data_IF_597412606500
#
_entry.id   IF_597412606500
#
_cell.length_a   1.000
_cell.length_b   1.000
_cell.length_c   1.000
_cell.angle_alpha   90.00
_cell.angle_beta   90.00
_cell.angle_gamma   90.00
#
_symmetry.space_group_name_H-M   'P 1'
#
loop_
_entity.id
_entity.type
_entity.pdbx_description
1 polymer ?
#
# COMPACT_ATOMS: atom_id res chain seq x y z
N UNK A 1 5.71 32.39 22.84
CA UNK A 1 6.87 31.75 22.07
C UNK A 1 6.92 30.13 22.14
N UNK A 2 6.42 29.92 21.36
CA UNK A 2 5.93 28.28 21.57
C UNK A 2 7.56 27.27 20.88
N UNK A 3 8.14 26.96 21.81
CA UNK A 3 9.57 26.33 21.50
C UNK A 3 8.92 25.02 21.05
N UNK A 4 8.60 24.50 19.54
CA UNK A 4 8.64 23.58 19.00
C UNK A 4 9.14 22.82 19.10
N UNK A 5 9.57 21.15 20.05
CA UNK A 5 10.53 20.30 20.47
C UNK A 5 10.75 19.81 19.47
N UNK A 6 11.60 19.60 18.32
CA UNK A 6 11.96 18.50 17.75
C UNK A 6 11.32 16.95 17.73
N UNK A 7 10.35 16.29 17.92
CA UNK A 7 10.40 15.06 17.99
C UNK A 7 11.44 14.09 17.63
N UNK A 8 12.01 13.43 18.35
CA UNK A 8 12.89 12.68 18.37
C UNK A 8 12.04 11.47 17.80
N UNK A 9 12.77 10.67 16.59
CA UNK A 9 12.08 9.44 15.87
C UNK A 9 11.46 8.44 16.39
N UNK A 10 12.70 8.37 18.02
CA UNK A 10 12.16 7.63 18.41
C UNK A 10 11.95 7.55 19.94
N UNK A 11 10.65 8.84 20.00
CA UNK A 11 10.72 9.16 21.41
C UNK A 11 8.92 8.96 21.00
N UNK A 12 7.97 7.94 21.82
CA UNK A 12 6.73 7.88 21.91
C UNK A 12 6.11 9.28 22.22
N UNK A 13 5.36 9.54 21.91
CA UNK A 13 3.78 10.94 22.45
C UNK A 13 3.76 10.40 23.41
N UNK A 14 3.96 11.26 24.62
CA UNK A 14 3.41 11.48 25.72
C UNK A 14 2.29 10.54 25.78
N UNK A 15 1.74 9.38 26.74
CA UNK A 15 0.88 8.99 27.17
C UNK A 15 0.52 7.59 26.27
N UNK A 16 1.52 7.81 25.04
CA UNK A 16 1.16 6.16 24.33
C UNK A 16 2.43 5.30 24.70
N UNK A 17 1.75 4.11 24.03
CA UNK A 17 2.97 2.86 24.25
C UNK A 17 2.94 2.17 22.80
N UNK A 18 3.77 1.40 22.56
CA UNK A 18 4.25 0.60 21.33
C UNK A 18 3.14 -0.59 21.14
N UNK A 19 2.71 -0.88 19.87
CA UNK A 19 2.13 -2.12 19.72
C UNK A 19 2.63 -3.12 19.08
N UNK A 20 3.03 -4.49 19.24
CA UNK A 20 3.31 -5.23 18.35
C UNK A 20 2.64 -5.96 17.16
N UNK A 21 3.03 -5.88 15.96
CA UNK A 21 1.71 -5.92 14.75
C UNK A 21 2.00 -7.62 14.23
N UNK A 22 0.64 -8.15 13.89
CA UNK A 22 1.30 -9.24 13.18
C UNK A 22 0.05 -8.96 12.29
N UNK A 23 -0.18 -10.31 11.37
CA UNK A 23 -1.02 -10.53 9.99
C UNK A 23 -1.32 -12.14 9.62
N UNK A 24 -2.42 -12.16 9.81
CA UNK A 24 -2.76 -13.43 9.49
C UNK A 24 -3.44 -13.50 8.01
N UNK A 25 -3.28 -14.87 7.29
CA UNK A 25 -4.06 -14.77 5.75
C UNK A 25 -4.67 -16.04 5.86
N UNK A 26 -5.97 -16.21 5.28
CA UNK A 26 -6.79 -17.08 5.39
C UNK A 26 -6.56 -17.15 3.13
N UNK A 27 -5.46 -18.06 2.71
CA UNK A 27 -5.66 -18.25 1.86
C UNK A 27 -5.28 -19.43 0.95
N UNK A 28 -5.49 -20.21 -0.25
CA UNK A 28 -4.83 -21.16 -1.07
C UNK A 28 -3.99 -20.51 -2.13
N UNK A 29 -2.68 -20.53 -2.05
CA UNK A 29 -1.90 -19.78 -3.10
C UNK A 29 -1.97 -20.28 -4.03
N UNK A 30 -1.56 -19.73 -5.41
CA UNK A 30 -1.93 -20.88 -6.74
C UNK A 30 0.07 -21.07 -6.63
N UNK A 31 -0.08 -22.46 -7.65
CA UNK A 31 1.41 -22.98 -7.31
C UNK A 31 1.80 -22.01 -8.29
N UNK A 32 3.28 -21.88 -7.94
CA UNK A 32 4.11 -20.87 -8.84
C UNK A 32 3.59 -19.29 -8.35
N UNK A 33 3.09 -19.17 -7.47
CA UNK A 33 3.31 -17.90 -7.06
C UNK A 33 3.45 -17.91 -5.16
N UNK A 34 3.62 -16.57 -4.74
CA UNK A 34 4.02 -15.89 -3.72
C UNK A 34 3.15 -15.40 -2.86
N UNK A 35 2.69 -15.44 -1.86
CA UNK A 35 1.83 -13.84 -1.32
C UNK A 35 2.64 -13.19 -0.41
N UNK A 36 3.20 -12.10 -0.72
CA UNK A 36 4.01 -11.00 0.39
C UNK A 36 3.26 -9.59 1.26
N UNK A 37 3.73 -9.41 2.06
CA UNK A 37 3.54 -8.39 2.67
C UNK A 37 4.43 -7.17 2.55
N UNK A 38 4.50 -6.13 1.00
CA UNK A 38 5.16 -5.58 0.67
C UNK A 38 5.25 -4.25 1.92
N UNK A 39 5.80 -3.35 1.96
CA UNK A 39 6.53 -1.94 2.51
C UNK A 39 6.87 -2.62 4.09
N UNK A 40 7.00 -3.45 4.56
CA UNK A 40 7.64 -4.04 5.71
C UNK A 40 8.89 -3.23 6.52
N UNK A 41 9.23 -3.10 7.28
CA UNK A 41 10.51 -2.49 8.03
C UNK A 41 11.77 -3.34 6.99
N UNK A 42 11.94 -4.24 6.70
CA UNK A 42 12.83 -5.22 5.61
C UNK A 42 12.46 -5.16 4.22
N UNK A 43 11.70 -4.14 4.21
CA UNK A 43 11.08 -4.46 2.40
C UNK A 43 10.19 -4.99 2.33
N UNK A 44 9.67 -6.47 2.06
CA UNK A 44 8.54 -7.51 1.80
C UNK A 44 8.78 -8.81 2.71
N UNK A 45 7.98 -8.97 3.17
CA UNK A 45 7.87 -10.37 4.23
C UNK A 45 7.15 -11.40 3.27
N UNK A 46 7.62 -12.63 3.18
CA UNK A 46 6.50 -13.57 2.85
C UNK A 46 5.81 -14.24 3.57
N UNK A 47 4.50 -14.21 2.70
CA UNK A 47 3.09 -14.68 4.18
C UNK A 47 2.53 -16.44 4.08
N UNK A 48 2.86 -16.64 4.77
CA UNK A 48 2.42 -18.41 5.05
C UNK A 48 0.84 -18.33 5.28
N UNK A 49 0.54 -18.42 4.66
CA UNK A 49 -1.13 -18.91 4.76
C UNK A 49 -1.76 -19.58 6.12
N UNK A 50 -2.47 -19.07 6.63
CA UNK A 50 -3.18 -19.78 7.74
C UNK A 50 -2.49 -19.41 9.52
N UNK A 51 -0.93 -19.31 9.25
CA UNK A 51 -0.28 -18.72 9.79
C UNK A 51 -0.34 -17.07 10.58
N UNK A 52 -0.83 -16.80 12.00
CA UNK A 52 -0.02 -15.41 12.21
C UNK A 52 1.47 -15.36 12.05
N UNK A 53 1.91 -14.30 11.75
CA UNK A 53 3.41 -14.04 11.38
C UNK A 53 3.46 -12.52 11.59
N UNK A 54 4.33 -11.63 13.00
CA UNK A 54 5.07 -11.02 12.90
C UNK A 54 5.21 -9.81 11.96
N UNK A 55 4.90 -8.31 12.18
CA UNK A 55 5.46 -7.27 11.02
C UNK A 55 5.84 -6.39 11.63
N UNK A 56 7.25 -6.91 11.33
CA UNK A 56 8.22 -5.07 11.45
C UNK A 56 7.50 -4.19 10.72
N UNK A 57 7.09 -2.69 11.00
CA UNK A 57 6.87 -1.78 10.07
C UNK A 57 7.07 0.06 11.07
N UNK A 58 7.79 0.61 9.69
CA UNK A 58 7.97 2.38 10.10
C UNK A 58 7.16 2.84 8.97
N UNK A 59 6.49 3.99 9.78
CA UNK A 59 5.53 5.31 8.53
C UNK A 59 6.16 5.45 7.71
N UNK A 60 7.80 5.34 7.47
CA UNK A 60 8.29 6.32 6.51
C UNK A 60 8.60 5.24 5.64
N UNK A 61 8.24 4.19 5.59
CA UNK A 61 8.16 2.89 4.40
C UNK A 61 6.79 2.78 3.75
N UNK A 62 6.31 4.08 4.44
CA UNK A 62 4.76 3.76 3.60
C UNK A 62 3.70 2.99 4.31
N UNK A 63 2.84 2.74 3.57
CA UNK A 63 1.53 2.37 4.28
C UNK A 63 1.97 0.46 3.31
N UNK A 64 1.39 -0.48 4.43
CA UNK A 64 1.76 -1.89 4.10
C UNK A 64 0.53 -2.49 2.93
N UNK A 65 1.00 -3.39 2.22
CA UNK A 65 0.50 -3.74 1.73
C UNK A 65 0.41 -5.12 0.34
N UNK A 66 -0.66 -6.26 0.80
CA UNK A 66 -0.27 -7.31 0.17
C UNK A 66 -0.13 -7.64 -1.36
N UNK A 67 0.38 -8.67 -2.11
CA UNK A 67 0.84 -8.45 -3.18
C UNK A 67 1.14 -10.03 -3.47
N UNK A 68 0.47 -10.02 -4.85
CA UNK A 68 1.06 -11.73 -5.21
C UNK A 68 2.40 -11.90 -6.31
N UNK A 69 3.56 -12.63 -6.04
CA UNK A 69 4.34 -12.42 -6.66
C UNK A 69 4.19 -13.68 -7.60
N UNK A 70 6.03 -13.64 -8.39
CA UNK A 70 5.99 -15.11 -8.40
C UNK A 70 7.19 -15.99 -7.56
N UNK A 71 7.06 -17.20 -7.29
CA UNK A 71 7.80 -18.29 -6.33
C UNK A 71 8.39 -18.35 -6.90
N UNK A 72 9.53 -18.03 -8.06
CA UNK A 72 10.71 -17.87 -8.50
C UNK A 72 11.23 -16.50 -7.75
N UNK A 73 11.11 -15.54 -7.84
CA UNK A 73 11.19 -14.16 -6.51
C UNK A 73 11.85 -14.28 -5.15
N UNK A 74 11.03 -15.79 -4.86
CA UNK A 74 11.15 -15.89 -2.55
C UNK A 74 12.48 -15.73 -2.50
N UNK A 75 13.82 -17.00 -2.89
CA UNK A 75 15.02 -16.41 -2.97
C UNK A 75 15.38 -15.53 -2.96
N UNK A 76 15.25 -14.42 -3.99
CA UNK A 76 16.11 -13.13 -3.98
C UNK A 76 15.18 -12.27 -3.16
N UNK A 77 14.32 -12.20 -3.21
CA UNK A 77 13.76 -11.21 -1.46
C UNK A 77 14.02 -11.56 -0.25
N UNK A 78 14.47 -13.16 0.18
CA UNK A 78 14.76 -13.49 1.49
C UNK A 78 16.78 -12.93 1.44
N UNK A 79 17.22 -13.00 -0.02
CA UNK A 79 18.39 -12.52 0.02
C UNK A 79 18.66 -11.06 0.57
N UNK A 80 17.85 -10.22 -0.38
CA UNK A 80 17.61 -9.09 -0.47
C UNK A 80 17.38 -8.45 1.29
N UNK A 81 16.41 -9.16 1.78
CA UNK A 81 16.02 -8.83 3.11
C UNK A 81 17.47 -8.66 4.17
N UNK A 82 18.28 -10.05 3.89
CA UNK A 82 19.33 -9.99 4.77
C UNK A 82 20.57 -8.62 5.08
N UNK A 83 20.36 -8.23 3.81
CA UNK A 83 21.19 -7.45 3.64
C UNK A 83 20.42 -5.61 3.63
N UNK A 84 19.08 -5.70 3.96
CA UNK A 84 18.42 -4.57 4.44
C UNK A 84 18.15 -3.37 3.51
N UNK A 85 18.38 -4.11 1.88
CA UNK A 85 17.93 -3.44 0.44
C UNK A 85 16.47 -3.32 0.17
N UNK A 86 15.62 -2.09 0.94
CA UNK A 86 14.77 -2.33 0.90
C UNK A 86 13.92 -1.93 -0.70
N UNK A 87 14.74 -1.23 -1.37
CA UNK A 87 14.47 -0.01 -3.03
C UNK A 87 14.59 -1.43 -3.38
N UNK A 88 15.40 -2.40 -3.81
CA UNK A 88 15.67 -3.20 -4.47
C UNK A 88 14.19 -4.33 -4.28
N UNK A 89 14.20 -4.23 -3.11
CA UNK A 89 13.04 -5.35 -2.84
C UNK A 89 11.65 -4.96 -3.21
N UNK A 90 11.77 -3.44 -2.91
CA UNK A 90 10.55 -3.05 -3.26
C UNK A 90 9.65 -3.01 -4.35
N UNK A 91 10.76 -2.71 -5.55
CA UNK A 91 10.69 -2.63 -6.79
C UNK A 91 10.38 -3.93 -7.18
N UNK A 92 10.85 -4.64 -7.14
CA UNK A 92 11.04 -6.32 -6.99
C UNK A 92 9.46 -6.93 -6.91
N UNK A 93 8.81 -6.20 -5.82
CA UNK A 93 7.66 -7.05 -5.06
C UNK A 93 6.10 -5.82 -6.20
N UNK A 94 6.61 -4.51 -6.63
CA UNK A 94 5.70 -3.66 -6.97
C UNK A 94 5.49 -4.26 -9.15
N UNK A 95 6.56 -5.19 -8.99
CA UNK A 95 5.79 -6.28 -10.60
C UNK A 95 4.57 -6.98 -10.24
N UNK A 96 4.61 -7.30 -9.06
CA UNK A 96 3.47 -8.54 -8.72
C UNK A 96 2.12 -7.58 -8.83
N UNK A 97 0.91 -8.78 -8.88
CA UNK A 97 -0.39 -8.15 -8.40
C UNK A 97 -0.78 -7.72 -6.66
N UNK A 98 -1.81 -6.53 -7.02
CA UNK A 98 -1.52 -5.84 -6.41
C UNK A 98 -2.75 -6.63 -5.44
N UNK A 99 -2.71 -6.86 -4.05
CA UNK A 99 -4.42 -7.80 -3.46
C UNK A 99 -5.54 -6.37 -2.81
N UNK A 100 -4.72 -5.47 -2.27
CA UNK A 100 -5.38 -4.87 -1.88
C UNK A 100 -5.08 -3.31 -1.57
N UNK A 101 -5.83 -2.38 -1.50
CA UNK A 101 -5.23 -1.20 -1.35
C UNK A 101 -4.19 -0.76 -0.23
N UNK A 102 -2.98 -0.16 -0.36
CA UNK A 102 -2.46 0.32 0.73
C UNK A 102 -3.14 0.17 1.91
N UNK A 103 -2.64 -0.24 3.22
CA UNK A 103 -3.07 -0.29 4.59
C UNK A 103 -2.16 0.38 5.95
N UNK A 104 -2.34 1.46 6.37
CA UNK A 104 -1.22 1.58 7.27
C UNK A 104 -1.52 0.81 8.54
N UNK A 105 -0.29 0.74 9.21
CA UNK A 105 0.45 -0.13 10.29
C UNK A 105 -0.40 0.92 11.38
N UNK A 106 0.09 0.43 12.52
CA UNK A 106 -0.37 1.05 13.87
C UNK A 106 0.80 0.74 14.86
N UNK A 107 1.68 2.15 15.07
CA UNK A 107 2.93 1.38 15.89
C UNK A 107 2.41 1.92 17.53
N UNK A 108 1.35 2.70 17.68
CA UNK A 108 1.04 3.55 18.98
C UNK A 108 0.00 3.40 19.27
N UNK A 109 -0.38 2.84 20.53
CA UNK A 109 -1.71 3.04 21.05
C UNK A 109 -2.13 4.05 22.37
N UNK A 110 -3.06 4.56 22.79
CA UNK A 110 -3.22 5.35 23.99
C UNK A 110 -2.22 4.17 25.49
N UNK A 111 -1.72 4.75 26.37
CA UNK A 111 -1.28 3.81 27.33
C UNK A 111 -2.40 3.15 28.36
N UNK A 112 -3.14 4.08 28.41
CA UNK A 112 -4.80 3.59 28.78
C UNK A 112 -5.76 1.72 28.09
N UNK A 113 -5.00 1.96 27.07
CA UNK A 113 -5.67 0.50 25.81
C UNK A 113 -5.12 -0.39 27.01
N UNK A 114 -5.65 -1.59 26.63
CA UNK A 114 -5.30 -3.18 27.60
C UNK A 114 -4.53 -3.85 26.26
N UNK A 115 -4.68 -3.54 24.82
CA UNK A 115 -4.29 -4.06 24.10
C UNK A 115 -2.27 -4.06 23.59
N UNK A 116 -1.88 -4.94 23.29
CA UNK A 116 -0.01 -4.94 23.64
C UNK A 116 0.10 -5.53 22.19
N UNK A 117 -0.72 -5.93 21.11
CA UNK A 117 -0.91 -6.15 20.33
C UNK A 117 -1.97 -5.67 19.55
N UNK A 118 -1.79 -5.63 17.73
CA UNK A 118 -2.86 -6.12 16.25
C UNK A 118 -2.47 -6.78 15.56
N UNK A 119 -3.91 -7.64 15.46
CA UNK A 119 -3.42 -8.67 14.42
C UNK A 119 -4.62 -8.32 12.98
N UNK A 120 -3.88 -7.77 11.81
CA UNK A 120 -4.95 -7.97 10.96
C UNK A 120 -5.00 -9.41 10.19
N UNK A 121 -6.67 -9.70 9.72
CA UNK A 121 -7.07 -11.27 9.43
C UNK A 121 -7.43 -10.65 8.25
N UNK A 122 -7.02 -11.20 7.14
CA UNK A 122 -7.12 -11.08 5.83
C UNK A 122 -7.83 -12.33 5.22
N UNK A 123 -8.63 -12.65 4.26
CA UNK A 123 -9.02 -13.65 3.44
C UNK A 123 -8.49 -12.90 1.89
N UNK A 124 -7.94 -14.17 1.30
CA UNK A 124 -7.17 -13.80 -0.24
C UNK A 124 -7.83 -14.57 -0.81
N UNK A 125 -8.52 -14.15 -2.33
CA UNK A 125 -8.86 -15.11 -3.39
C UNK A 125 -8.13 -14.89 -4.64
N UNK A 126 -7.89 -15.74 -5.20
CA UNK A 126 -6.65 -15.39 -6.26
C UNK A 126 -7.50 -15.85 -7.34
N UNK A 127 -7.64 -15.32 -8.57
CA UNK A 127 -7.72 -15.38 -10.26
C UNK A 127 -6.95 -15.53 -11.45
N UNK A 128 -6.16 -16.42 -11.65
CA UNK A 128 -4.40 -16.76 -11.95
C UNK A 128 -3.69 -15.59 -11.48
N UNK A 129 -3.55 -14.99 -12.17
CA UNK A 129 -2.13 -13.82 -11.70
C UNK A 129 -2.61 -12.67 -10.85
N UNK A 130 -3.76 -12.40 -10.91
CA UNK A 130 -4.91 -11.55 -9.96
C UNK A 130 -4.50 -11.98 -8.49
N UNK A 131 -5.76 -11.15 -7.70
CA UNK A 131 -5.61 -11.35 -6.67
C UNK A 131 -6.77 -9.98 -5.96
N UNK A 132 -7.43 -10.41 -4.80
CA UNK A 132 -8.25 -9.50 -4.31
C UNK A 132 -8.32 -10.40 -2.47
N UNK A 133 -7.65 -9.35 -1.59
CA UNK A 133 -7.85 -9.54 -0.68
C UNK A 133 -8.92 -8.58 0.38
N UNK A 134 -9.24 -9.26 1.29
CA UNK A 134 -10.92 -8.35 2.12
C UNK A 134 -10.00 -8.68 3.42
N UNK A 135 -10.07 -7.44 4.22
CA UNK A 135 -9.70 -7.33 6.23
C UNK A 135 -10.53 -8.12 6.61
N UNK A 136 -11.11 -9.09 6.99
CA UNK A 136 -12.33 -9.62 7.53
C UNK A 136 -12.43 -8.67 9.04
N UNK A 137 -11.21 -8.98 10.14
CA UNK A 137 -11.42 -8.14 11.09
C UNK A 137 -9.54 -7.46 11.40
N UNK A 138 -9.58 -6.77 12.27
CA UNK A 138 -8.21 -6.27 13.10
C UNK A 138 -8.82 -7.07 14.44
N UNK A 139 -8.14 -7.78 15.05
CA UNK A 139 -7.95 -8.43 16.28
C UNK A 139 -7.02 -7.40 17.42
N UNK A 140 -7.47 -6.90 18.50
CA UNK A 140 -6.38 -6.72 19.47
C UNK A 140 -5.96 -7.58 20.48
N UNK A 141 -4.91 -7.65 20.64
CA UNK A 141 -4.18 -8.96 21.28
C UNK A 141 -3.52 -7.94 22.83
N UNK A 142 -3.77 -9.14 23.52
CA UNK A 142 -2.72 -8.93 24.87
C UNK A 142 -1.39 -9.27 24.88
N UNK A 143 -0.19 -9.16 25.98
CA UNK A 143 1.01 -9.33 25.80
C UNK A 143 1.34 -10.91 25.55
N UNK A 144 0.28 -11.54 25.74
CA UNK A 144 0.62 -13.13 25.70
C UNK A 144 0.00 -13.74 24.16
N UNK A 145 -0.13 -12.49 23.07
CA UNK A 145 -1.00 -12.65 22.12
C UNK A 145 -1.78 -13.35 21.90
N UNK A 146 -3.02 -13.51 23.36
CA UNK A 146 -4.37 -13.53 23.11
C UNK A 146 -5.31 -12.32 22.49
N UNK A 147 -6.19 -13.12 22.20
CA UNK A 147 -7.60 -11.73 21.26
C UNK A 147 -7.86 -11.50 22.99
N UNK A 148 -8.40 -10.26 22.88
CA UNK A 148 -9.03 -9.67 23.91
C UNK A 148 -10.55 -9.57 23.37
N UNK A 149 -11.31 -9.11 24.39
CA UNK A 149 -13.18 -9.42 23.46
C UNK A 149 -13.15 -8.06 23.07
N UNK A 150 -13.93 -7.92 22.29
CA UNK A 150 -14.35 -6.93 21.77
C UNK A 150 -15.12 -6.14 23.11
N UNK A 151 -14.67 -4.93 22.99
CA UNK A 151 -15.69 -3.52 23.88
C UNK A 151 -16.54 -4.11 23.44
N UNK A 152 -17.88 -4.07 24.56
CA UNK A 152 -19.58 -3.88 24.29
C UNK A 152 -19.48 -2.35 23.08
N UNK A 153 -19.61 -2.19 22.20
CA UNK A 153 -19.81 -1.16 21.36
C UNK A 153 -21.07 -0.32 22.55
N UNK A 154 -20.47 0.87 22.88
CA UNK A 154 -21.12 1.85 23.90
C UNK A 154 -22.74 1.85 22.44
N UNK A 155 -24.11 1.48 22.77
CA UNK A 155 -24.73 2.55 21.81
C UNK A 155 -24.87 3.51 21.54
N UNK A 156 -25.07 4.02 20.60
CA UNK A 156 -24.89 5.39 19.56
C UNK A 156 -25.27 6.30 20.79
N UNK A 157 -24.82 7.26 21.10
CA UNK A 157 -25.23 8.33 22.35
C UNK A 157 -26.62 9.07 21.40
N UNK A 158 -27.32 9.66 21.75
CA UNK A 158 -28.37 10.67 20.97
C UNK A 158 -28.24 11.84 20.46
N UNK A 159 -27.83 11.72 19.07
CA UNK A 159 -27.51 12.38 18.05
C UNK A 159 -27.86 14.14 18.78
N UNK A 160 -26.39 14.76 19.10
CA UNK A 160 -26.65 16.19 20.22
C UNK A 160 -27.36 16.48 18.28
N UNK A 161 -28.86 17.18 18.26
CA UNK A 161 -29.67 17.71 17.53
C UNK A 161 -28.79 18.75 17.14
N UNK A 162 -28.48 19.11 15.95
CA UNK A 162 -27.82 20.44 15.41
C UNK A 162 -28.90 21.34 15.54
N UNK A 163 -28.33 22.28 16.07
CA UNK A 163 -29.02 23.87 16.21
C UNK A 163 -28.99 24.22 14.60
N UNK A 164 -29.67 24.51 14.29
CA UNK A 164 -30.63 25.16 12.85
C UNK A 164 -29.62 26.47 12.59
N UNK A 165 -29.76 26.87 11.85
CA UNK A 165 -28.97 27.93 11.15
C UNK A 165 -29.80 29.20 11.67
N UNK A 166 -30.20 30.42 11.80
CA UNK A 166 -30.77 31.63 12.45
C UNK A 166 -31.12 32.19 11.23
N UNK A 167 -32.49 32.29 11.11
CA UNK A 167 -33.83 33.17 10.08
C UNK A 167 -32.97 34.39 9.94
N UNK A 168 -32.53 34.67 8.37
CA UNK A 168 -32.58 35.63 7.79
C UNK A 168 -33.78 36.40 7.32
N UNK A 169 -33.93 37.56 8.11
CA UNK A 169 -35.23 38.48 8.00
C UNK A 169 -34.97 38.98 6.47
N UNK A 170 -36.16 38.92 5.70
CA UNK A 170 -36.18 39.48 4.28
C UNK A 170 -36.77 41.17 4.77
N UNK A 171 -36.04 41.68 3.83
CA UNK A 171 -36.47 43.12 3.54
C UNK A 171 -36.82 43.50 2.47
N UNK A 172 -37.70 44.36 1.72
CA UNK A 172 -38.46 44.69 0.35
C UNK A 172 -37.87 45.10 -0.62
N UNK A 173 -37.97 44.81 -1.68
CA UNK A 173 -36.86 45.41 -2.98
C UNK A 173 -37.67 46.75 -3.00
N UNK A 174 -36.38 47.71 -3.53
CA UNK A 174 -37.02 48.91 -4.10
C UNK A 174 -36.07 49.11 -5.66
N UNK A 175 -36.38 49.06 -6.59
CA UNK A 175 -36.68 49.51 -7.81
C UNK A 175 -35.59 50.25 -8.40
N UNK A 176 -34.96 49.94 -9.14
CA UNK A 176 -33.88 51.07 -9.97
C UNK A 176 -33.38 50.49 -11.24
N UNK A 177 -33.52 49.84 -12.18
CA UNK A 177 -32.69 49.75 -13.26
C UNK A 177 -32.78 51.23 -14.13
N UNK A 178 -31.89 51.08 -15.44
CA UNK A 178 -31.02 50.93 -15.62
C UNK A 178 -29.76 52.13 -15.94
N UNK A 179 -28.47 52.24 -16.08
CA UNK A 179 -27.99 52.90 -16.75
C UNK A 179 -26.36 52.56 -17.43
N UNK A 180 -26.52 51.47 -18.12
CA UNK A 180 -25.60 52.43 -18.92
C UNK A 180 -24.04 53.35 -18.89
N UNK A 181 -22.92 52.81 -19.06
CA UNK A 181 -21.66 53.74 -19.09
C UNK A 181 -20.51 52.93 -18.94
N UNK A 182 -20.08 52.75 -20.41
CA UNK A 182 -18.66 52.01 -20.68
C UNK A 182 -17.22 53.13 -20.05
N UNK A 183 -16.49 52.46 -19.76
CA UNK A 183 -15.00 52.85 -19.87
C UNK A 183 -13.94 51.74 -19.31
N UNK A 184 -13.85 51.21 -20.14
CA UNK A 184 -12.05 50.84 -20.47
C UNK A 184 -11.17 50.69 -19.10
N UNK A 185 -10.27 49.39 -19.15
CA UNK A 185 -8.85 49.81 -19.06
C UNK A 185 -7.89 48.95 -18.35
N UNK A 186 -7.35 47.66 -18.61
CA UNK A 186 -6.40 47.42 -17.47
C UNK A 186 -6.58 46.14 -17.57
N UNK A 187 -5.96 45.19 -18.35
CA UNK A 187 -4.79 44.37 -18.96
C UNK A 187 -4.14 43.53 -17.97
N UNK A 188 -4.11 42.07 -18.08
CA UNK A 188 -3.77 41.14 -16.85
C UNK A 188 -3.39 39.86 -17.05
N UNK A 189 -3.59 39.42 -18.71
CA UNK A 189 -3.84 38.28 -19.24
C UNK A 189 -2.20 37.55 -18.78
N UNK A 190 -2.60 36.33 -17.65
CA UNK A 190 -1.59 35.10 -18.01
C UNK A 190 -2.28 33.89 -18.57
N UNK A 191 -2.66 33.65 -19.46
CA UNK A 191 -3.07 32.12 -19.77
C UNK A 191 -2.20 31.56 -21.41
N UNK A 192 -1.74 31.03 -21.40
CA UNK A 192 -1.20 30.01 -22.30
C UNK A 192 -1.13 28.71 -22.06
N UNK A 193 -0.71 27.51 -22.69
CA UNK A 193 -1.75 27.16 -23.62
C UNK A 193 -2.16 25.66 -23.52
N UNK A 194 -3.45 25.44 -23.79
CA UNK A 194 -3.43 24.10 -24.72
C UNK A 194 -2.51 22.80 -25.30
N UNK A 195 -2.11 21.65 -25.56
CA UNK A 195 -1.94 20.51 -26.36
C UNK A 195 -1.92 21.33 -27.67
N UNK A 196 -1.08 20.46 -28.55
CA UNK A 196 -1.47 20.05 -29.45
C UNK A 196 -1.17 18.26 -29.76
N UNK A 197 -2.50 17.73 -30.20
CA UNK A 197 -2.35 16.43 -31.48
C UNK A 197 -1.67 16.96 -32.34
N UNK A 198 -0.69 15.57 -32.73
CA UNK A 198 -0.06 15.80 -34.32
C UNK A 198 0.70 14.29 -34.66
N UNK A 199 -0.09 13.41 -35.15
CA UNK A 199 0.41 12.33 -36.26
C UNK A 199 2.02 12.24 -36.82
N UNK A 200 2.71 11.44 -36.75
CA UNK A 200 3.76 11.29 -37.55
C UNK A 200 4.25 9.99 -37.82
N UNK A 201 3.99 9.07 -38.66
CA UNK A 201 4.59 7.57 -39.08
C UNK A 201 5.97 7.95 -39.50
N UNK A 202 7.28 6.88 -39.08
CA UNK A 202 7.83 6.54 -40.42
C UNK A 202 9.38 5.53 -39.70
N UNK A 203 9.68 4.29 -40.05
CA UNK A 203 10.81 3.81 -40.68
C UNK A 203 12.08 3.66 -40.08
N UNK A 204 12.33 3.00 -38.77
CA UNK A 204 13.08 1.11 -39.77
C UNK A 204 14.45 1.90 -40.27
N UNK A 205 15.21 0.67 -39.03
CA UNK A 205 16.36 0.50 -39.69
C UNK A 205 16.26 -1.02 -39.26
N UNK A 206 16.65 -2.39 -40.41
CA UNK A 206 17.16 -3.63 -39.96
C UNK A 206 18.59 -4.17 -39.59
N UNK A 207 19.10 -4.65 -39.07
CA UNK A 207 19.92 -5.57 -39.18
C UNK A 207 20.26 -6.77 -38.52
N UNK A 208 20.03 -7.84 -39.32
CA UNK A 208 19.89 -9.24 -39.08
C UNK A 208 21.77 -10.07 -39.79
N UNK A 209 22.07 -10.33 -38.79
CA UNK A 209 23.18 -11.85 -38.70
C UNK A 209 23.54 -12.09 -37.75
N UNK A 210 23.67 -13.66 -37.41
CA UNK A 210 23.60 -15.07 -38.68
C UNK A 210 23.54 -16.48 -37.62
N UNK A 211 22.69 -17.08 -38.23
CA UNK A 211 23.29 -18.49 -38.44
C UNK A 211 23.93 -19.27 -37.94
N UNK A 212 23.99 -19.90 -37.05
CA UNK A 212 25.02 -21.16 -36.53
C UNK A 212 24.19 -22.51 -36.61
N UNK A 213 23.58 -23.09 -37.97
CA UNK A 213 22.97 -24.14 -37.85
C UNK A 213 24.33 -25.05 -38.25
N UNK A 214 24.45 -26.56 -37.27
CA UNK A 214 25.10 -28.12 -37.74
C UNK A 214 26.24 -28.02 -37.54
N UNK A 215 27.06 -28.90 -37.02
CA UNK A 215 27.30 -30.37 -37.38
C UNK A 215 27.69 -31.41 -36.08
N UNK A 216 26.61 -32.23 -36.08
CA UNK A 216 26.99 -33.83 -35.52
C UNK A 216 28.46 -34.00 -35.40
N UNK A 217 28.47 -34.33 -34.27
CA UNK A 217 29.14 -35.90 -34.17
C UNK A 217 29.07 -36.82 -33.09
N UNK A 218 28.04 -38.26 -33.62
CA UNK A 218 28.74 -39.46 -32.75
C UNK A 218 29.59 -39.86 -32.48
N UNK A 219 30.27 -40.38 -31.55
CA UNK A 219 30.83 -40.76 -30.63
C UNK A 219 30.16 -42.18 -30.05
N UNK A 220 30.30 -43.69 -30.89
CA UNK A 220 30.15 -44.42 -30.06
C UNK A 220 31.15 -45.34 -29.93
N UNK A 221 31.22 -45.98 -28.54
CA UNK A 221 31.81 -47.22 -27.88
C UNK A 221 32.82 -46.40 -27.40
N UNK A 222 33.43 -47.32 -25.76
CA UNK A 222 33.81 -48.47 -25.75
C UNK A 222 32.81 -48.90 -24.44
N UNK A 223 32.29 -49.61 -23.45
CA UNK A 223 32.81 -51.20 -23.41
C UNK A 223 34.25 -50.99 -22.35
N UNK A 224 34.44 -51.39 -21.32
CA UNK A 224 33.66 -52.83 -20.29
C UNK A 224 33.70 -52.48 -19.19
N UNK A 225 32.92 -53.65 -18.34
CA UNK A 225 32.62 -53.73 -16.74
C UNK A 225 34.29 -54.36 -16.28
N UNK A 226 34.52 -54.38 -14.51
CA UNK A 226 35.09 -55.42 -14.30
C UNK A 226 34.41 -55.03 -12.57
#
# INVERSE_FOLDING_TARGET
>A
MLIATPARPDVLPPGEKGVGLSISVKAEVPEGKALVLARTFRGAMVITPGTPQEVEWHPLGGALQLRLVEQASVAKIDALREDMKRDEINALVEQGAACHEPFPGVRTVPESNPESGLRWVYAVEFAGDACTATLERTEKLDAAGVVLPAAPEEPPGPAKAEAGPPETKADEPKTGEPKADETKSGAGMCSVARRPEGSGALLVLVSALALGVGRRRRSRRAAAPS
#
